data_IF_612459267396
#
_entry.id   IF_612459267396
#
_cell.length_a   1.000
_cell.length_b   1.000
_cell.length_c   1.000
_cell.angle_alpha   90.00
_cell.angle_beta   90.00
_cell.angle_gamma   90.00
#
_symmetry.space_group_name_H-M   'P 1'
#
loop_
_entity.id
_entity.type
_entity.pdbx_description
1 polymer ?
#
# COMPACT_ATOMS: atom_id res chain seq x y z
N UNK A 1 4.97 -7.54 12.10
CA UNK A 1 4.14 -6.89 11.63
C UNK A 1 4.58 -6.90 10.18
N UNK A 2 4.29 -8.31 9.44
CA UNK A 2 3.84 -8.07 8.38
C UNK A 2 2.65 -8.59 7.30
N UNK A 3 2.25 -9.41 8.47
CA UNK A 3 1.01 -9.99 8.85
C UNK A 3 -0.33 -8.97 8.81
N UNK A 4 0.03 -7.92 9.40
CA UNK A 4 -1.65 -6.82 9.20
C UNK A 4 -1.23 -6.20 7.92
N UNK A 5 -0.49 -5.92 6.76
CA UNK A 5 -1.39 -5.80 5.59
C UNK A 5 -1.34 -6.98 4.99
N UNK A 6 -1.64 -7.69 4.94
CA UNK A 6 -1.56 -9.33 3.76
C UNK A 6 -3.52 -9.16 4.64
N UNK A 7 -3.78 -9.19 5.88
CA UNK A 7 -4.61 -9.36 5.95
C UNK A 7 -5.87 -8.46 5.89
N UNK A 8 -5.10 -7.18 6.00
CA UNK A 8 -5.92 -6.16 5.40
C UNK A 8 -6.24 -6.38 3.86
N UNK A 9 -5.06 -6.06 3.12
CA UNK A 9 -5.73 -6.85 1.42
C UNK A 9 -6.58 -7.77 1.60
N UNK A 10 -6.40 -9.15 2.28
CA UNK A 10 -7.17 -9.71 2.12
C UNK A 10 -8.89 -9.74 2.37
N UNK A 11 -9.43 -8.76 3.69
CA UNK A 11 -10.32 -8.11 4.21
C UNK A 11 -11.04 -7.42 3.20
N UNK A 12 -9.98 -6.16 2.43
CA UNK A 12 -10.47 -5.57 1.41
C UNK A 12 -10.78 -6.45 0.41
N UNK A 13 -10.43 -7.64 -0.33
CA UNK A 13 -10.90 -8.54 -0.84
C UNK A 13 -11.96 -8.83 -0.95
N UNK A 14 -12.37 -9.71 0.21
CA UNK A 14 -13.61 -10.22 0.61
C UNK A 14 -14.68 -9.45 0.61
N UNK A 15 -14.69 -8.05 1.06
CA UNK A 15 -15.63 -7.29 0.98
C UNK A 15 -15.51 -6.30 -0.45
N UNK A 16 -14.69 -6.88 -1.53
CA UNK A 16 -14.61 -6.06 -2.66
C UNK A 16 -16.09 -7.29 -3.42
N UNK A 17 -17.23 -7.09 -3.64
CA UNK A 17 -18.05 -7.89 -4.62
C UNK A 17 -17.52 -7.19 -5.75
N UNK A 18 -17.33 -6.34 -6.31
CA UNK A 18 -16.43 -6.35 -7.48
C UNK A 18 -15.52 -6.86 -8.28
N UNK A 19 -15.07 -6.20 -8.96
CA UNK A 19 -13.97 -7.07 -10.20
C UNK A 19 -12.87 -6.53 -9.04
N UNK A 20 -12.10 -7.45 -8.71
CA UNK A 20 -10.85 -7.18 -7.20
C UNK A 20 -9.54 -6.84 -8.51
N UNK A 21 -9.48 -5.70 -8.78
CA UNK A 21 -8.69 -4.93 -9.58
C UNK A 21 -7.55 -4.02 -8.72
N UNK A 22 -6.03 -4.15 -9.10
CA UNK A 22 -5.76 -2.90 -8.31
C UNK A 22 -5.99 -1.90 -7.85
N UNK A 23 -6.83 -1.32 -8.66
CA UNK A 23 -7.34 0.20 -8.59
C UNK A 23 -8.58 0.18 -7.47
N UNK A 24 -9.51 -0.89 -7.47
CA UNK A 24 -10.71 -1.31 -6.67
C UNK A 24 -10.04 -1.40 -5.47
N UNK A 25 -8.68 -2.31 -4.84
CA UNK A 25 -8.31 -2.34 -3.49
C UNK A 25 -7.50 -1.21 -3.39
N UNK A 26 -6.77 -0.91 -3.68
CA UNK A 26 -6.30 0.73 -3.48
C UNK A 26 -7.34 1.67 -3.06
N UNK A 27 -8.72 2.05 -3.70
CA UNK A 27 -9.32 2.73 -3.36
C UNK A 27 -10.15 2.18 -2.69
N UNK A 28 -10.59 1.12 -1.85
CA UNK A 28 -10.78 0.56 -0.84
C UNK A 28 -10.22 0.40 0.77
N UNK A 29 -9.12 0.33 0.26
CA UNK A 29 -7.64 0.67 0.85
C UNK A 29 -7.77 2.33 2.10
N UNK A 30 -7.82 2.93 1.02
CA UNK A 30 -8.15 4.16 1.29
C UNK A 30 -9.04 4.95 2.15
N UNK A 31 -10.51 3.89 1.65
CA UNK A 31 -11.74 4.30 2.62
C UNK A 31 -11.79 3.41 3.70
N UNK A 32 -11.26 2.10 3.92
CA UNK A 32 -11.14 1.10 5.22
C UNK A 32 -9.91 1.62 6.17
N UNK A 33 -9.01 1.99 5.50
CA UNK A 33 -7.82 2.80 6.59
C UNK A 33 -6.91 3.65 6.08
N UNK A 34 -7.52 4.87 6.74
CA UNK A 34 -7.48 5.87 6.20
C UNK A 34 -6.35 6.59 7.09
N UNK A 35 -6.21 6.10 8.60
CA UNK A 35 -5.23 5.82 9.33
C UNK A 35 -3.56 5.67 9.00
N UNK A 36 -3.97 4.22 8.38
CA UNK A 36 -2.79 3.69 7.69
C UNK A 36 -2.29 4.35 6.65
N UNK A 37 -3.10 4.69 5.77
CA UNK A 37 -2.29 5.71 4.66
C UNK A 37 -1.90 6.67 4.92
N UNK A 38 -2.45 7.81 5.89
CA UNK A 38 -1.67 8.98 6.72
C UNK A 38 -0.34 8.25 7.44
N UNK A 39 -0.25 7.30 7.52
CA UNK A 39 1.35 6.74 8.73
C UNK A 39 1.97 6.67 7.46
N UNK A 40 1.48 6.24 6.51
CA UNK A 40 2.39 5.20 5.16
C UNK A 40 3.21 6.64 4.27
N UNK A 41 2.10 7.80 4.12
CA UNK A 41 2.44 8.98 3.78
C UNK A 41 3.22 10.00 4.98
N UNK A 42 3.48 9.80 6.06
CA UNK A 42 3.99 10.33 7.18
C UNK A 42 5.62 9.62 7.40
N UNK A 43 5.60 8.51 7.40
CA UNK A 43 6.74 7.62 6.96
C UNK A 43 7.48 7.93 5.54
N UNK A 44 6.76 8.28 4.31
CA UNK A 44 7.84 8.71 3.56
C UNK A 44 8.24 9.82 3.12
N UNK A 45 7.45 10.49 3.88
CA UNK A 45 7.76 12.34 4.25
C UNK A 45 8.88 12.45 5.37
N UNK A 46 9.15 11.74 6.28
CA UNK A 46 10.21 11.40 7.47
C UNK A 46 11.25 11.15 6.58
N UNK A 47 10.90 9.78 6.18
CA UNK A 47 12.52 9.10 5.17
C UNK A 47 12.52 10.28 4.29
N UNK A 48 11.86 10.86 3.28
CA UNK A 48 12.35 12.02 2.71
C UNK A 48 13.22 13.37 3.19
N UNK A 49 12.69 13.45 4.57
CA UNK A 49 13.29 14.72 5.22
C UNK A 49 14.67 14.38 5.60
N UNK A 50 15.02 12.88 6.20
CA UNK A 50 16.06 12.40 6.66
C UNK A 50 17.22 11.86 5.55
N UNK A 51 17.01 12.53 4.17
CA UNK A 51 17.86 12.26 2.72
C UNK A 51 18.68 13.34 3.02
N UNK A 52 20.05 12.95 3.31
CA UNK A 52 21.26 13.81 3.06
C UNK A 52 21.28 14.28 1.55
N UNK A 53 21.60 15.27 1.09
CA UNK A 53 21.58 15.57 -0.42
C UNK A 53 23.01 14.98 -0.70
N UNK A 54 22.11 14.25 -2.05
CA UNK A 54 23.32 13.83 -2.68
C UNK A 54 23.59 12.16 -2.96
N UNK A 55 23.48 12.03 -1.87
CA UNK A 55 23.61 10.17 -1.46
C UNK A 55 22.34 8.96 -1.28
N UNK A 56 20.80 9.30 -1.15
CA UNK A 56 20.25 8.48 -0.75
C UNK A 56 19.21 8.27 -2.20
N UNK A 57 19.11 6.81 -2.31
CA UNK A 57 17.96 6.02 -3.57
C UNK A 57 16.69 6.72 -2.86
N UNK A 58 16.10 7.49 -4.05
CA UNK A 58 14.45 8.06 -3.84
C UNK A 58 13.78 6.46 -3.40
N UNK A 59 12.81 6.75 -2.74
CA UNK A 59 11.68 5.71 -2.38
C UNK A 59 10.90 5.93 -3.17
N UNK A 60 10.03 5.13 -3.52
CA UNK A 60 8.75 5.23 -4.45
C UNK A 60 7.62 6.16 -3.37
N UNK A 61 7.31 6.71 -4.30
CA UNK A 61 5.75 7.18 -3.62
C UNK A 61 5.04 6.31 -3.34
N UNK A 62 4.34 6.37 -1.97
CA UNK A 62 3.38 5.90 -1.08
C UNK A 62 2.59 5.04 -1.96
N UNK A 63 1.91 5.69 -2.67
CA UNK A 63 1.04 4.88 -3.88
C UNK A 63 1.46 4.32 -4.74
N UNK A 64 2.51 4.27 -5.43
CA UNK A 64 3.11 3.38 -6.16
C UNK A 64 4.07 2.02 -5.60
N UNK A 65 4.45 2.64 -4.00
CA UNK A 65 4.60 1.30 -3.05
C UNK A 65 3.35 0.20 -2.67
N UNK A 66 2.24 1.35 -2.54
CA UNK A 66 1.05 0.20 -1.77
C UNK A 66 0.41 -0.46 -3.00
N UNK A 67 0.18 0.44 -4.21
CA UNK A 67 -0.20 -0.80 -5.55
C UNK A 67 0.48 -1.59 -6.02
N UNK A 68 2.26 -1.56 -5.69
CA UNK A 68 2.87 -2.56 -6.20
C UNK A 68 2.46 -3.86 -5.09
N UNK A 69 2.71 -3.47 -4.17
CA UNK A 69 2.08 -4.27 -3.03
C UNK A 69 1.05 -5.45 -3.42
N UNK A 70 -0.10 -4.77 -3.19
CA UNK A 70 -1.51 -5.13 -3.74
C UNK A 70 -1.39 -5.88 -4.90
N UNK A 71 -0.39 -5.82 -5.91
CA UNK A 71 -0.30 -6.21 -6.99
C UNK A 71 0.08 -7.40 -7.01
N UNK A 72 1.37 -7.54 -6.27
CA UNK A 72 2.27 -8.58 -5.89
C UNK A 72 1.59 -10.26 -4.89
N UNK A 73 0.22 -8.95 -4.09
CA UNK A 73 -0.89 -9.69 -3.29
C UNK A 73 -1.72 -10.32 -4.02
N UNK A 74 -2.04 -9.72 -4.78
CA UNK A 74 -3.40 -10.40 -6.41
C UNK A 74 -2.72 -11.42 -6.88
N UNK A 75 -1.23 -11.26 -7.12
CA UNK A 75 -0.81 -11.71 -7.86
C UNK A 75 -0.53 -13.63 -7.43
N UNK A 76 -0.32 -13.51 -5.96
CA UNK A 76 -0.05 -14.60 -5.09
C UNK A 76 -1.48 -15.36 -4.68
N UNK A 77 -2.40 -14.98 -4.79
CA UNK A 77 -3.79 -15.50 -4.33
C UNK A 77 -4.71 -15.56 -5.90
N UNK A 78 -4.07 -14.87 -6.82
CA UNK A 78 -4.93 -15.49 -8.05
C UNK A 78 -4.44 -16.71 -9.15
N UNK A 79 -3.24 -17.64 -8.19
CA UNK A 79 -2.43 -18.62 -8.67
C UNK A 79 -3.42 -20.03 -7.82
#
# INVERSE_FOLDING_TARGET
MLLDQEEKFQLIFEKLQEKQTEQSMFNKFLAMYPEEWKQLKITFSKFNRSKQFGKTIPLPKPEQSLRKQIRAWLKKNNQ
#
